data_IF_914228456240
#
_entry.id   IF_914228456240
#
_cell.length_a   1.000
_cell.length_b   1.000
_cell.length_c   1.000
_cell.angle_alpha   90.00
_cell.angle_beta   90.00
_cell.angle_gamma   90.00
#
_symmetry.space_group_name_H-M   'P 1'
#
loop_
_entity.id
_entity.type
_entity.pdbx_description
1 polymer ?
#
# COMPACT_ATOMS: atom_id res chain seq x y z
N UNK A 1 32.24 -6.44 -46.13
CA UNK A 1 32.35 -6.22 -45.00
C UNK A 1 31.57 -6.72 -44.41
N UNK A 2 30.95 -7.51 -43.07
CA UNK A 2 31.67 -7.90 -42.19
C UNK A 2 31.36 -6.62 -40.85
N UNK A 3 31.02 -6.58 -39.89
CA UNK A 3 30.69 -7.43 -38.84
C UNK A 3 29.67 -6.63 -37.94
N UNK A 4 28.67 -7.89 -37.04
CA UNK A 4 28.25 -8.90 -36.84
C UNK A 4 27.00 -8.59 -35.94
N UNK A 5 26.31 -9.69 -35.40
CA UNK A 5 25.12 -9.98 -34.57
C UNK A 5 25.80 -9.41 -32.97
N UNK A 6 24.87 -9.04 -32.23
CA UNK A 6 24.48 -9.32 -30.88
C UNK A 6 23.25 -8.63 -30.40
N UNK A 7 22.24 -9.79 -29.70
CA UNK A 7 21.47 -9.67 -29.09
C UNK A 7 22.20 -9.52 -27.62
N UNK A 8 21.79 -8.14 -26.11
CA UNK A 8 22.31 -8.19 -25.17
C UNK A 8 21.12 -8.40 -24.38
N UNK A 9 20.77 -9.27 -23.59
CA UNK A 9 20.23 -9.58 -22.40
C UNK A 9 20.85 -8.64 -21.55
N UNK A 10 20.02 -7.61 -20.84
CA UNK A 10 20.63 -7.19 -19.54
C UNK A 10 20.48 -8.41 -18.63
N UNK A 11 21.52 -9.05 -18.14
CA UNK A 11 21.51 -9.80 -17.24
C UNK A 11 21.85 -8.98 -15.51
N UNK A 12 21.16 -8.69 -15.25
CA UNK A 12 20.76 -8.49 -13.72
C UNK A 12 22.24 -9.20 -12.76
N UNK A 13 23.05 -8.48 -12.33
CA UNK A 13 23.86 -9.00 -11.09
C UNK A 13 23.85 -9.26 -9.95
N UNK A 14 23.87 -10.80 -9.64
CA UNK A 14 23.07 -10.31 -7.92
C UNK A 14 24.62 -9.93 -7.08
N UNK A 15 24.46 -8.37 -6.36
CA UNK A 15 25.65 -8.68 -5.65
C UNK A 15 25.25 -8.43 -4.36
N UNK A 16 24.84 -9.95 -3.40
CA UNK A 16 25.25 -9.67 -2.27
C UNK A 16 25.49 -8.80 -1.31
N UNK A 17 25.38 -8.10 -0.56
CA UNK A 17 26.05 -7.49 0.63
C UNK A 17 25.43 -7.53 1.67
N UNK A 18 25.72 -8.26 3.05
CA UNK A 18 25.12 -8.60 3.97
C UNK A 18 25.22 -7.38 5.02
N UNK A 19 23.82 -6.76 5.69
CA UNK A 19 23.53 -6.21 6.67
C UNK A 19 22.64 -5.28 6.40
N UNK A 20 21.17 -5.67 5.77
CA UNK A 20 19.95 -4.92 5.58
C UNK A 20 19.48 -6.18 6.80
N UNK A 21 18.11 -5.47 7.59
CA UNK A 21 17.39 -6.10 8.45
C UNK A 21 16.02 -6.24 7.28
N UNK A 22 16.27 -7.30 6.29
CA UNK A 22 15.11 -7.90 5.64
C UNK A 22 13.93 -8.94 6.64
N UNK A 23 13.52 -8.40 7.06
CA UNK A 23 12.09 -9.18 7.56
C UNK A 23 12.29 -10.77 6.96
N UNK A 24 12.40 -11.74 7.63
CA UNK A 24 12.69 -12.80 6.95
C UNK A 24 11.53 -13.55 6.36
N UNK A 25 11.86 -13.74 5.11
CA UNK A 25 10.81 -14.76 4.44
C UNK A 25 9.79 -15.56 4.72
N UNK A 26 8.59 -14.89 4.90
CA UNK A 26 7.76 -16.10 5.70
C UNK A 26 7.05 -16.99 4.20
N UNK A 27 7.86 -18.35 3.63
CA UNK A 27 7.33 -19.08 2.73
C UNK A 27 5.88 -19.86 3.25
N UNK A 28 4.97 -19.24 2.69
CA UNK A 28 3.74 -20.17 2.66
C UNK A 28 2.59 -19.48 3.90
N UNK A 29 1.48 -19.32 3.92
CA UNK A 29 0.33 -18.99 4.71
C UNK A 29 0.19 -17.90 5.21
N UNK A 30 0.84 -16.72 4.53
CA UNK A 30 -0.17 -15.33 4.74
C UNK A 30 0.53 -14.09 3.13
N UNK A 31 -0.40 -14.16 2.53
CA UNK A 31 -0.01 -12.63 1.42
C UNK A 31 -1.11 -12.00 1.92
N UNK A 32 -0.28 -11.07 2.68
CA UNK A 32 -0.30 -9.91 3.57
C UNK A 32 -0.82 -8.68 2.56
N UNK A 33 -2.45 -7.93 2.49
CA UNK A 33 -2.29 -7.10 1.51
C UNK A 33 -1.47 -6.14 2.14
N UNK A 34 -0.64 -5.60 1.49
CA UNK A 34 -0.07 -4.20 1.25
C UNK A 34 -0.23 -3.01 0.26
N UNK A 35 -0.48 -1.87 0.83
CA UNK A 35 -0.10 -0.72 -0.26
C UNK A 35 1.05 -0.51 -1.00
N UNK A 36 1.17 -0.57 -2.02
CA UNK A 36 2.10 0.22 -2.85
C UNK A 36 2.60 1.38 -3.20
N UNK A 37 1.07 2.03 -3.42
CA UNK A 37 1.27 3.62 -3.94
C UNK A 37 0.01 4.34 -3.05
N UNK A 38 -0.13 5.63 -2.92
CA UNK A 38 -1.33 6.14 -2.11
C UNK A 38 -1.14 7.41 -2.69
N UNK A 39 -2.41 8.05 -3.38
CA UNK A 39 -2.34 9.35 -4.07
C UNK A 39 -3.62 10.13 -3.36
N UNK A 40 -3.59 11.33 -3.19
CA UNK A 40 -4.94 12.06 -2.69
C UNK A 40 -5.42 12.53 -3.80
N UNK A 41 -6.74 12.16 -3.58
CA UNK A 41 -7.52 12.75 -4.70
C UNK A 41 -8.13 13.91 -4.74
N UNK A 42 -9.65 14.10 -3.64
CA UNK A 42 -9.63 15.27 -2.98
C UNK A 42 -11.01 15.11 -1.63
N UNK A 43 -10.71 16.12 -0.95
CA UNK A 43 -11.64 16.17 0.24
C UNK A 43 -10.94 14.99 1.60
N UNK A 44 -11.48 13.79 1.42
CA UNK A 44 -11.27 12.83 2.24
C UNK A 44 -10.88 11.33 1.73
N UNK A 45 -11.12 11.65 0.04
CA UNK A 45 -10.99 10.46 -1.26
C UNK A 45 -9.11 10.57 -1.43
N UNK A 46 -8.77 9.11 -1.48
CA UNK A 46 -7.74 8.95 -2.02
C UNK A 46 -7.69 7.63 -2.96
N UNK A 47 -6.84 7.43 -3.29
CA UNK A 47 -6.75 6.13 -4.57
C UNK A 47 -5.64 5.58 -4.17
N UNK A 48 -5.47 4.59 -4.21
CA UNK A 48 -4.92 3.22 -3.62
C UNK A 48 -4.49 2.30 -4.55
N UNK A 49 -2.98 1.60 -4.68
CA UNK A 49 -2.80 0.18 -5.53
C UNK A 49 -2.11 -0.38 -4.33
N UNK A 50 -2.63 -1.95 -4.90
CA UNK A 50 -2.55 -2.66 -3.49
C UNK A 50 -0.99 -3.83 -4.63
N UNK A 51 -0.58 -4.72 -3.55
CA UNK A 51 0.56 -5.71 -4.16
C UNK A 51 -0.37 -7.06 -4.74
N UNK A 52 -1.99 -6.69 -4.68
CA UNK A 52 -2.50 -8.12 -5.31
C UNK A 52 -2.50 -7.19 -6.72
N UNK A 53 -2.07 -6.41 -7.44
CA UNK A 53 -2.57 -5.65 -8.46
C UNK A 53 -3.87 -5.24 -8.98
N UNK A 54 -4.67 -4.95 -7.25
CA UNK A 54 -6.04 -3.95 -7.47
C UNK A 54 -5.87 -2.82 -7.45
N UNK A 55 -6.55 -2.05 -7.47
CA UNK A 55 -6.44 -0.48 -7.53
C UNK A 55 -7.96 0.06 -7.05
N UNK A 56 -8.32 0.93 -6.42
CA UNK A 56 -9.50 1.88 -6.46
C UNK A 56 -9.37 3.33 -5.57
N UNK A 57 -10.26 4.23 -5.73
CA UNK A 57 -10.75 4.96 -4.82
C UNK A 57 -11.33 4.84 -3.56
N UNK A 58 -10.91 5.13 -2.64
CA UNK A 58 -11.39 5.00 -1.27
C UNK A 58 -11.87 6.54 -0.72
N UNK A 59 -12.81 6.41 0.18
CA UNK A 59 -13.44 7.79 1.07
C UNK A 59 -13.46 7.17 2.65
N UNK A 60 -12.70 8.31 2.91
CA UNK A 60 -11.82 8.43 4.32
C UNK A 60 -13.06 8.97 5.18
N UNK A 61 -14.30 10.30 4.41
CA UNK A 61 -14.63 10.48 5.37
C UNK A 61 -15.24 9.78 7.00
N UNK A 62 -16.30 8.66 6.33
CA UNK A 62 -16.82 8.11 7.53
C UNK A 62 -15.85 7.90 9.12
N UNK A 63 -14.48 7.58 8.17
CA UNK A 63 -13.63 7.41 9.42
C UNK A 63 -13.32 8.30 9.89
N UNK A 64 -12.66 9.67 9.15
CA UNK A 64 -12.53 10.91 10.00
C UNK A 64 -13.57 11.50 10.69
N UNK A 65 -15.09 10.93 10.61
CA UNK A 65 -16.34 11.76 11.47
C UNK A 65 -16.68 10.60 12.56
N UNK A 66 -16.25 9.46 12.23
CA UNK A 66 -16.58 8.25 12.75
C UNK A 66 -16.07 8.62 14.38
N UNK A 67 -14.44 8.47 14.90
CA UNK A 67 -13.76 8.33 15.39
C UNK A 67 -13.32 10.07 16.39
N UNK A 68 -12.99 9.91 17.50
CA UNK A 68 -12.68 11.42 18.20
C UNK A 68 -10.78 11.42 18.00
N UNK A 69 -10.28 10.50 17.53
CA UNK A 69 -9.05 10.11 17.23
C UNK A 69 -8.46 10.50 16.03
N UNK A 70 -9.56 10.79 15.00
CA UNK A 70 -9.20 11.22 13.72
C UNK A 70 -10.24 13.03 13.94
N UNK A 71 -10.01 13.36 14.85
CA UNK A 71 -10.84 14.85 14.55
C UNK A 71 -9.66 15.89 14.25
N UNK A 72 -8.61 15.72 13.93
CA UNK A 72 -7.12 16.36 13.60
C UNK A 72 -7.08 16.18 12.49
N UNK A 73 -7.99 15.35 11.62
CA UNK A 73 -7.75 15.15 10.38
C UNK A 73 -8.76 15.74 9.70
N UNK A 74 -9.96 15.79 10.02
CA UNK A 74 -10.82 17.19 9.55
C UNK A 74 -10.24 18.34 9.43
N UNK A 75 -9.14 18.74 9.54
CA UNK A 75 -7.94 19.98 8.82
C UNK A 75 -7.71 19.23 7.39
N UNK A 76 -7.94 19.97 6.43
CA UNK A 76 -7.33 19.19 4.95
C UNK A 76 -6.01 19.25 5.09
N UNK A 77 -4.97 20.40 5.83
CA UNK A 77 -3.68 20.61 6.18
C UNK A 77 -3.13 19.17 6.76
N UNK A 78 -3.99 18.83 7.42
CA UNK A 78 -3.36 17.53 8.40
C UNK A 78 -3.66 16.35 7.57
N UNK A 79 -5.07 16.35 7.04
CA UNK A 79 -5.36 15.04 6.20
C UNK A 79 -4.36 14.40 4.74
N UNK A 80 -3.75 15.64 4.17
CA UNK A 80 -2.64 16.01 3.35
C UNK A 80 -1.36 15.46 3.59
N UNK A 81 -1.06 15.43 5.10
CA UNK A 81 0.32 14.73 5.71
C UNK A 81 -0.30 13.21 5.63
N UNK A 82 -0.46 12.28 4.93
CA UNK A 82 -1.12 10.68 4.93
C UNK A 82 0.69 10.58 4.21
N UNK A 83 0.80 9.47 4.83
CA UNK A 83 1.94 8.50 4.62
C UNK A 83 1.93 6.83 4.78
N UNK A 84 2.80 6.19 3.87
CA UNK A 84 3.00 4.87 4.52
C UNK A 84 4.20 4.58 5.96
N UNK A 85 3.58 3.98 6.79
CA UNK A 85 4.40 3.56 7.71
C UNK A 85 5.51 2.65 7.26
N UNK A 86 6.00 1.73 7.90
CA UNK A 86 6.96 0.53 7.47
C UNK A 86 6.26 -0.43 7.37
N UNK A 87 4.93 -0.93 8.18
CA UNK A 87 4.34 -1.77 7.63
C UNK A 87 3.02 -2.14 6.80
N UNK A 88 3.40 -1.25 5.37
CA UNK A 88 2.46 -0.94 4.38
C UNK A 88 1.56 0.07 4.82
N UNK A 89 0.94 0.62 6.45
CA UNK A 89 -0.62 0.97 6.54
C UNK A 89 -0.27 2.65 6.37
N UNK A 90 -1.60 2.98 5.92
CA UNK A 90 -2.03 4.29 5.79
C UNK A 90 -1.65 5.39 6.75
N UNK A 91 -0.92 5.99 7.59
CA UNK A 91 -0.77 6.60 8.93
C UNK A 91 -0.67 7.86 8.48
N UNK A 92 -1.26 8.79 9.88
CA UNK A 92 -0.77 10.39 10.01
C UNK A 92 -0.31 10.66 11.20
N UNK A 93 0.35 11.97 11.52
CA UNK A 93 1.39 12.20 12.76
C UNK A 93 0.56 12.81 13.24
N UNK A 94 -1.03 12.86 13.22
CA UNK A 94 -1.86 12.72 14.51
C UNK A 94 -2.01 11.27 14.93
N UNK A 95 -1.05 10.52 15.32
CA UNK A 95 -1.39 8.51 15.65
C UNK A 95 -2.76 8.30 15.00
N UNK A 96 -3.03 8.62 13.94
CA UNK A 96 -4.53 7.66 13.20
C UNK A 96 -3.97 6.78 12.17
N UNK A 97 -4.41 5.65 12.21
CA UNK A 97 -3.77 5.03 11.10
C UNK A 97 -4.97 4.20 10.61
N UNK A 98 -5.00 3.03 9.28
CA UNK A 98 -5.91 2.21 8.83
C UNK A 98 -5.26 1.42 7.99
N UNK A 99 -5.76 0.30 8.93
CA UNK A 99 -5.13 -0.94 7.91
C UNK A 99 -5.27 -1.59 6.66
N UNK A 100 -4.60 -1.79 5.94
CA UNK A 100 -4.67 -2.12 4.52
C UNK A 100 -5.15 -3.04 3.63
N UNK A 101 -5.77 -3.98 4.58
CA UNK A 101 -7.03 -5.11 4.76
C UNK A 101 -8.59 -4.04 4.88
N UNK A 102 -8.82 -3.38 5.62
CA UNK A 102 -9.82 -2.17 5.45
C UNK A 102 -9.87 -1.80 4.36
N UNK A 103 -8.97 -1.01 3.86
CA UNK A 103 -8.49 -0.36 2.77
C UNK A 103 -8.95 -1.13 1.67
N UNK A 104 -8.56 -2.17 1.51
CA UNK A 104 -8.59 -3.52 0.06
C UNK A 104 -9.98 -3.73 0.29
N UNK A 105 -10.91 -4.01 1.54
CA UNK A 105 -12.09 -4.00 1.38
C UNK A 105 -13.31 -2.95 0.85
N UNK A 106 -12.52 -1.85 1.51
CA UNK A 106 -13.31 -0.53 1.06
C UNK A 106 -13.33 -0.53 -0.33
N UNK A 107 -12.04 -0.30 -0.90
CA UNK A 107 -11.73 0.04 -2.25
C UNK A 107 -12.25 -1.19 -3.29
N UNK A 108 -12.75 -2.77 -2.90
CA UNK A 108 -12.67 -3.55 -3.80
C UNK A 108 -14.36 -4.42 -3.23
N UNK A 109 -14.88 -4.26 -2.27
CA UNK A 109 -16.15 -4.92 -1.53
C UNK A 109 -15.85 -5.83 -1.50
N UNK A 110 -14.20 -6.94 -1.38
CA UNK A 110 -14.43 -8.22 -1.12
C UNK A 110 -13.70 -8.23 0.32
N UNK A 111 -13.64 -9.43 1.00
CA UNK A 111 -13.44 -9.39 2.41
C UNK A 111 -11.99 -10.92 1.58
N UNK A 112 -11.01 -10.47 2.75
CA UNK A 112 -9.84 -11.56 2.46
C UNK A 112 -10.28 -12.50 2.95
N UNK A 113 -11.27 -13.07 3.53
CA UNK A 113 -11.67 -14.31 3.92
C UNK A 113 -12.73 -15.08 3.07
N UNK A 114 -13.62 -14.43 2.38
CA UNK A 114 -13.89 -15.22 0.72
C UNK A 114 -13.25 -15.24 -0.06
N UNK A 115 -11.81 -14.49 -0.47
CA UNK A 115 -11.56 -14.78 -1.29
C UNK A 115 -10.71 -16.02 -1.69
N UNK A 116 -10.50 -16.62 -0.66
CA UNK A 116 -9.74 -17.80 0.24
C UNK A 116 -10.68 -18.86 0.20
N UNK A 117 -12.13 -18.81 -0.71
CA UNK A 117 -13.16 -20.08 -0.02
C UNK A 117 -13.27 -20.31 -1.87
N UNK A 118 -12.78 -20.38 -2.95
CA UNK A 118 -13.06 -20.21 -4.18
C UNK A 118 -11.39 -20.81 -5.27
#
# INVERSE_FOLDING_TARGET
MFFLLARIVYTFPQARNANRLTCKRADSIMDCISIIDVRYVKEYQIFLIFNTGKIGDVDLRDLVYKNPISEPLRKPEAFLQLHLDCWPTLAWDSGFDVDPESLYFRATGKSLWETKAS
#
